data_IF_876933010769
#
_entry.id   IF_876933010769
#
_cell.length_a   1.000
_cell.length_b   1.000
_cell.length_c   1.000
_cell.angle_alpha   90.00
_cell.angle_beta   90.00
_cell.angle_gamma   90.00
#
_symmetry.space_group_name_H-M   'P 1'
#
loop_
_entity.id
_entity.type
_entity.pdbx_description
1 polymer ?
#
# COMPACT_ATOMS: atom_id res chain seq x y z
N UNK A 1 11.04 2.57 6.36
CA UNK A 1 11.59 1.01 7.01
C UNK A 1 11.74 0.68 5.72
N UNK A 2 12.86 -0.42 5.61
CA UNK A 2 12.89 -1.22 4.11
C UNK A 2 12.12 -2.22 4.03
N UNK A 3 11.79 -2.74 2.90
CA UNK A 3 11.13 -3.84 2.39
C UNK A 3 10.96 -5.09 3.46
N UNK A 4 12.27 -5.50 3.79
CA UNK A 4 12.12 -6.53 4.47
C UNK A 4 11.69 -6.29 5.88
N UNK A 5 11.64 -5.29 6.52
CA UNK A 5 10.53 -5.19 7.60
C UNK A 5 9.21 -4.63 7.38
N UNK A 6 8.73 -4.40 6.20
CA UNK A 6 7.41 -4.30 5.91
C UNK A 6 6.80 -5.68 5.66
N UNK A 7 7.36 -6.26 5.13
CA UNK A 7 7.40 -7.90 4.65
C UNK A 7 7.11 -8.72 6.15
N UNK A 8 7.84 -7.92 6.92
CA UNK A 8 7.80 -8.97 8.10
C UNK A 8 6.78 -8.60 9.05
N UNK A 9 6.04 -7.30 8.70
CA UNK A 9 5.03 -6.79 9.47
C UNK A 9 3.67 -7.28 8.89
N UNK A 10 3.93 -7.00 7.76
CA UNK A 10 2.89 -7.59 7.26
C UNK A 10 2.44 -9.17 7.49
N UNK A 11 3.74 -9.72 7.60
CA UNK A 11 3.38 -11.63 8.12
C UNK A 11 2.74 -11.70 9.18
N UNK A 12 3.66 -11.15 10.18
CA UNK A 12 3.31 -11.13 11.79
C UNK A 12 1.96 -10.52 12.03
N UNK A 13 1.41 -9.66 11.68
CA UNK A 13 0.53 -9.17 11.82
C UNK A 13 -0.50 -9.43 11.39
N UNK A 14 -0.61 -10.58 10.09
CA UNK A 14 -1.59 -10.76 9.16
C UNK A 14 -2.27 -9.43 8.62
N UNK A 15 -1.64 -8.92 7.90
CA UNK A 15 -1.70 -7.82 7.34
C UNK A 15 -2.67 -7.85 5.90
N UNK A 16 -4.00 -7.87 5.69
CA UNK A 16 -4.67 -8.09 4.60
C UNK A 16 -4.86 -6.83 3.49
N UNK A 17 -5.30 -6.93 2.18
CA UNK A 17 -6.21 -5.82 1.41
C UNK A 17 -5.09 -5.17 0.62
N UNK A 18 -3.99 -5.44 -0.01
CA UNK A 18 -2.82 -4.94 -0.10
C UNK A 18 -2.11 -5.67 -1.17
N UNK A 19 -1.70 -4.46 -2.46
CA UNK A 19 -0.75 -4.79 -3.47
C UNK A 19 0.71 -4.14 -3.32
N UNK A 20 1.68 -5.33 -3.02
CA UNK A 20 2.94 -4.67 -2.91
C UNK A 20 3.58 -4.54 -4.03
N UNK A 21 3.58 -3.84 -4.86
CA UNK A 21 4.40 -3.65 -6.32
C UNK A 21 4.28 -4.78 -7.34
N UNK A 22 2.62 -5.09 -7.15
CA UNK A 22 2.23 -6.45 -8.42
C UNK A 22 1.53 -5.56 -9.35
N UNK A 23 2.35 -6.33 -10.50
CA UNK A 23 1.63 -5.99 -11.57
C UNK A 23 -0.04 -6.86 -12.01
N UNK A 24 -0.66 -6.27 -11.64
CA UNK A 24 -2.15 -6.51 -11.78
C UNK A 24 -3.64 -5.83 -11.53
N UNK A 25 -4.46 -5.74 -12.00
CA UNK A 25 -5.49 -4.71 -12.13
C UNK A 25 -6.36 -4.75 -10.12
N UNK A 26 -6.61 -3.61 -9.96
CA UNK A 26 -6.67 -3.49 -9.07
C UNK A 26 -7.85 -4.16 -7.88
N UNK A 27 -8.14 -4.36 -7.00
CA UNK A 27 -8.40 -5.20 -5.98
C UNK A 27 -9.66 -4.20 -5.17
N UNK A 28 -11.01 -4.46 -4.63
CA UNK A 28 -11.84 -3.86 -4.31
C UNK A 28 -11.10 -3.62 -2.68
N UNK A 29 -10.93 -2.71 -2.21
CA UNK A 29 -10.99 -2.43 -0.59
C UNK A 29 -9.64 -2.71 -0.49
N UNK A 30 -8.41 -2.06 -0.91
CA UNK A 30 -7.07 -2.54 -0.91
C UNK A 30 -5.79 -1.48 -0.77
N UNK A 31 -4.98 -1.37 -0.05
CA UNK A 31 -4.09 -0.31 -0.30
C UNK A 31 -3.14 -0.96 -1.20
N UNK A 32 -2.48 0.20 -1.99
CA UNK A 32 -1.29 -0.23 -3.13
C UNK A 32 -0.47 0.88 -2.87
N UNK A 33 0.98 -0.02 -3.36
CA UNK A 33 2.19 0.47 -3.05
C UNK A 33 2.74 0.26 -4.61
N UNK A 34 2.99 0.81 -5.76
CA UNK A 34 3.56 0.57 -6.88
C UNK A 34 4.71 1.41 -7.20
N UNK A 35 5.56 0.71 -7.94
CA UNK A 35 6.38 1.96 -8.73
C UNK A 35 6.91 2.56 -9.93
N UNK A 36 6.61 3.70 -10.43
CA UNK A 36 6.53 3.85 -11.44
C UNK A 36 7.81 5.11 -11.67
N UNK A 37 8.41 4.22 -12.87
CA UNK A 37 9.60 5.41 -12.95
C UNK A 37 10.57 5.43 -11.78
N UNK A 38 10.86 6.52 -11.19
CA UNK A 38 11.42 6.65 -10.24
C UNK A 38 10.92 7.24 -8.98
N UNK A 39 9.87 6.74 -8.78
CA UNK A 39 8.99 7.23 -7.83
C UNK A 39 8.25 6.01 -7.29
N UNK A 40 7.63 6.27 -6.04
CA UNK A 40 7.05 5.11 -5.54
C UNK A 40 5.51 5.61 -5.28
N UNK A 41 4.32 5.24 -5.64
CA UNK A 41 3.25 6.08 -5.22
C UNK A 41 2.24 4.66 -4.38
N UNK A 42 1.55 5.28 -3.44
CA UNK A 42 0.60 4.77 -2.34
C UNK A 42 -0.74 5.14 -2.30
N UNK A 43 -1.70 4.65 -2.85
CA UNK A 43 -2.87 5.08 -2.85
C UNK A 43 -3.95 3.70 -2.45
N UNK A 44 -5.04 4.48 -2.14
CA UNK A 44 -6.23 2.92 -2.19
C UNK A 44 -7.37 2.93 -2.99
N UNK A 45 -7.73 1.85 -2.82
CA UNK A 45 -9.17 1.68 -3.52
C UNK A 45 -10.56 1.41 -2.51
N UNK A 46 -11.08 1.83 -3.92
CA UNK A 46 -13.12 1.59 -2.93
C UNK A 46 -13.40 0.29 -2.94
N UNK A 47 -14.92 0.20 -3.02
CA UNK A 47 -15.91 -0.64 -3.37
C UNK A 47 -15.54 -1.48 -4.48
N UNK A 48 -14.99 -0.76 -5.51
CA UNK A 48 -15.65 -1.00 -7.15
C UNK A 48 -14.16 -1.05 -7.56
N UNK A 49 -13.04 -1.31 -7.12
CA UNK A 49 -11.30 -1.58 -6.86
C UNK A 49 -11.29 -0.04 -8.08
N UNK A 50 -11.63 0.93 -7.54
CA UNK A 50 -11.12 2.24 -8.47
C UNK A 50 -10.52 2.98 -7.18
N UNK A 51 -9.66 3.40 -7.57
CA UNK A 51 -8.56 4.71 -7.05
C UNK A 51 -9.64 5.64 -6.49
N UNK A 52 -8.84 5.62 -4.88
CA UNK A 52 -9.80 7.03 -4.16
C UNK A 52 -9.17 8.36 -4.56
N UNK A 53 -9.71 9.34 -5.49
CA UNK A 53 -9.19 10.54 -5.91
C UNK A 53 -8.17 11.11 -4.86
N UNK A 54 -8.28 11.06 -4.04
CA UNK A 54 -7.61 12.30 -2.85
C UNK A 54 -6.51 11.07 -2.02
N UNK A 55 -6.50 9.98 -2.24
CA UNK A 55 -5.45 8.84 -1.46
C UNK A 55 -4.33 8.79 -1.82
N UNK A 56 -3.69 9.46 -3.37
CA UNK A 56 -2.36 9.22 -4.28
C UNK A 56 -1.51 9.99 -3.22
N UNK A 57 -0.72 9.81 -2.69
CA UNK A 57 0.68 9.84 -2.23
C UNK A 57 2.11 9.53 -3.09
N UNK A 58 2.68 10.69 -3.61
CA UNK A 58 4.18 10.56 -4.58
C UNK A 58 5.37 10.39 -3.71
N UNK A 59 6.25 9.46 -3.54
CA UNK A 59 7.51 9.63 -2.60
C UNK A 59 8.85 9.47 -3.60
N UNK A 60 9.80 10.07 -3.51
CA UNK A 60 10.81 9.57 -4.00
C UNK A 60 11.89 8.75 -3.37
N UNK A 61 11.56 8.31 -2.06
CA UNK A 61 12.18 7.30 -0.91
C UNK A 61 11.24 6.00 -0.97
N UNK A 62 11.82 4.76 -1.08
CA UNK A 62 11.00 3.45 -1.29
C UNK A 62 10.87 3.49 0.74
N UNK A 63 11.37 3.84 1.29
CA UNK A 63 11.41 3.87 3.12
C UNK A 63 10.38 4.64 3.18
N UNK A 64 10.09 5.87 2.83
CA UNK A 64 9.15 6.41 2.97
C UNK A 64 7.94 6.47 2.73
N UNK A 65 7.90 6.09 1.38
CA UNK A 65 6.57 5.47 0.69
C UNK A 65 6.38 4.10 1.77
N UNK A 66 7.21 2.87 2.06
CA UNK A 66 6.97 1.89 2.67
C UNK A 66 6.15 2.27 4.02
N UNK A 67 6.67 3.01 4.94
CA UNK A 67 6.70 3.85 5.82
C UNK A 67 4.63 4.23 5.71
N UNK A 68 4.26 4.88 5.12
CA UNK A 68 3.25 5.19 4.15
C UNK A 68 1.81 4.29 4.21
N UNK A 69 2.46 3.17 3.31
CA UNK A 69 1.60 2.51 3.45
C UNK A 69 1.71 1.12 4.38
N UNK A 70 2.22 0.67 4.82
CA UNK A 70 2.27 0.34 6.31
C UNK A 70 1.46 1.03 7.30
N UNK A 71 1.69 2.19 7.76
CA UNK A 71 0.71 2.90 8.27
C UNK A 71 -1.10 2.60 8.29
N UNK A 72 -1.14 2.79 6.65
CA UNK A 72 -2.54 2.71 6.44
C UNK A 72 -3.07 1.19 5.92
N UNK A 73 -2.23 0.60 5.68
CA UNK A 73 -2.41 -0.94 5.67
C UNK A 73 -3.01 -1.72 7.26
N UNK A 74 -2.32 -1.18 8.29
CA UNK A 74 -2.76 -1.32 9.70
C UNK A 74 -4.12 -0.51 9.79
N UNK A 75 -3.98 0.54 9.34
CA UNK A 75 -5.45 1.69 9.76
C UNK A 75 -6.65 0.98 8.98
N UNK A 76 -6.45 0.36 8.30
CA UNK A 76 -7.00 -0.70 7.07
C UNK A 76 -7.84 -1.89 7.47
N UNK A 77 -6.99 -2.68 8.09
CA UNK A 77 -6.95 -3.71 8.62
C UNK A 77 -7.72 -3.82 10.45
N UNK A 78 -7.45 -2.36 10.86
CA UNK A 78 -8.13 -2.22 12.20
C UNK A 78 -9.77 -1.85 12.01
N UNK A 79 -10.46 -1.53 10.83
CA UNK A 79 -11.64 -1.59 10.73
C UNK A 79 -12.42 -3.06 9.88
N UNK A 80 -11.26 -3.87 9.58
CA UNK A 80 -11.84 -5.39 9.05
C UNK A 80 -12.58 -5.97 10.17
#
# INVERSE_FOLDING_TARGET
MNIKEAIKMIQDEKLQGYNMNEERYNRENEVVLMRENDKWIVYATDERASKVTNSQDIYLDEEEALDDFIDRLRAFNRLR
#
